data_IF_268353230599
#
_entry.id   IF_268353230599
#
_cell.length_a   1.000
_cell.length_b   1.000
_cell.length_c   1.000
_cell.angle_alpha   90.00
_cell.angle_beta   90.00
_cell.angle_gamma   90.00
#
_symmetry.space_group_name_H-M   'P 1'
#
loop_
_entity.id
_entity.type
_entity.pdbx_description
1 polymer ?
#
# COMPACT_ATOMS: atom_id res chain seq x y z
N UNK A 1 0.46 -5.05 18.01
CA UNK A 1 0.01 -4.74 17.00
C UNK A 1 0.97 -3.11 16.73
N UNK A 2 1.52 -3.36 15.24
CA UNK A 2 2.48 -2.02 15.12
C UNK A 2 1.55 -1.57 13.71
N UNK A 3 1.06 -0.12 14.31
CA UNK A 3 -0.03 0.62 12.83
C UNK A 3 1.46 0.90 12.32
N UNK A 4 1.43 0.85 11.15
CA UNK A 4 2.12 1.77 10.31
C UNK A 4 1.58 3.44 10.19
N UNK A 5 2.22 4.06 11.11
CA UNK A 5 1.72 5.84 11.21
C UNK A 5 1.51 5.82 9.92
N UNK A 6 0.43 6.61 9.33
CA UNK A 6 0.03 7.40 8.33
C UNK A 6 1.46 8.83 7.76
N UNK A 7 1.87 9.23 9.14
CA UNK A 7 2.84 10.20 9.11
C UNK A 7 4.30 9.38 8.20
N UNK A 8 4.17 8.19 8.39
CA UNK A 8 5.75 7.86 7.85
C UNK A 8 5.67 7.57 6.25
N UNK A 9 4.39 7.69 5.67
CA UNK A 9 4.16 7.62 4.31
C UNK A 9 4.18 9.17 3.67
N UNK A 10 3.56 10.31 4.44
CA UNK A 10 3.55 11.56 3.78
C UNK A 10 4.91 12.21 3.28
N UNK A 11 5.92 11.71 4.15
CA UNK A 11 7.46 11.88 3.21
C UNK A 11 7.88 11.44 2.15
N UNK A 12 7.13 10.47 1.40
CA UNK A 12 7.79 9.73 0.23
C UNK A 12 7.05 10.53 -1.16
N UNK A 13 8.31 10.25 -1.86
CA UNK A 13 8.20 11.10 -3.28
C UNK A 13 7.55 10.00 -4.39
N UNK A 14 6.86 10.89 -4.94
CA UNK A 14 6.05 10.32 -6.12
C UNK A 14 7.05 8.77 -6.67
N UNK A 15 8.10 8.76 -6.98
CA UNK A 15 8.71 7.28 -7.58
C UNK A 15 8.85 6.28 -6.43
N UNK A 16 8.68 6.77 -5.18
CA UNK A 16 9.09 5.63 -3.80
C UNK A 16 7.65 5.09 -4.20
N UNK A 17 6.46 6.19 -3.90
CA UNK A 17 5.14 5.57 -3.66
C UNK A 17 4.51 4.40 -4.83
N UNK A 18 4.65 5.04 -6.12
CA UNK A 18 4.90 3.75 -6.79
C UNK A 18 5.17 2.12 -7.40
N UNK A 19 6.76 2.53 -6.60
CA UNK A 19 7.61 1.39 -6.30
C UNK A 19 7.05 0.27 -4.97
N UNK A 20 6.63 1.39 -3.89
CA UNK A 20 5.77 0.21 -3.17
C UNK A 20 4.27 -0.04 -3.01
N UNK A 21 3.96 0.80 -4.20
CA UNK A 21 2.71 0.22 -4.45
C UNK A 21 2.94 -1.20 -5.19
N UNK A 22 3.55 -1.34 -6.13
CA UNK A 22 4.01 -2.57 -6.77
C UNK A 22 4.38 -3.66 -6.03
N UNK A 23 5.41 -3.45 -4.83
CA UNK A 23 5.72 -4.25 -3.84
C UNK A 23 4.55 -4.71 -3.03
N UNK A 24 3.66 -4.18 -2.80
CA UNK A 24 2.13 -4.07 -2.01
C UNK A 24 1.40 -5.03 -2.42
N UNK A 25 1.17 -4.54 -3.79
CA UNK A 25 0.26 -5.58 -4.64
C UNK A 25 0.80 -6.63 -4.80
N UNK A 26 2.46 -7.30 -4.99
CA UNK A 26 2.59 -8.11 -5.10
C UNK A 26 2.71 -9.17 -3.64
N UNK A 27 2.99 -8.82 -2.95
CA UNK A 27 2.67 -9.45 -1.65
C UNK A 27 1.16 -9.63 -1.61
N UNK A 28 0.52 -9.10 -1.88
CA UNK A 28 -1.21 -9.24 -1.66
C UNK A 28 -1.16 -10.73 -2.81
N UNK A 29 -0.79 -9.77 -3.36
CA UNK A 29 -1.00 -11.56 -4.46
C UNK A 29 0.16 -12.76 -3.87
N UNK A 30 0.82 -12.59 -3.43
CA UNK A 30 1.15 -13.81 -2.80
C UNK A 30 0.59 -14.41 -1.34
N UNK A 31 -0.09 -13.69 -0.39
CA UNK A 31 -0.84 -13.88 0.58
C UNK A 31 -1.91 -14.87 -0.28
N UNK A 32 -2.59 -13.97 -1.64
CA UNK A 32 -3.81 -14.83 -2.04
C UNK A 32 -3.36 -16.20 -2.29
N UNK A 33 -2.80 -16.31 -3.45
CA UNK A 33 -1.73 -17.61 -3.74
C UNK A 33 -1.86 -18.97 -3.11
N UNK A 34 -0.91 -18.19 -1.18
CA UNK A 34 -0.57 -18.76 -0.24
C UNK A 34 -2.00 -19.47 0.41
N UNK A 35 -3.09 -18.53 0.51
CA UNK A 35 -4.57 -18.74 0.99
C UNK A 35 -5.08 -19.78 0.25
N UNK A 36 -5.23 -19.41 -1.57
CA UNK A 36 -5.70 -20.50 -2.65
C UNK A 36 -4.83 -22.01 -2.28
N UNK A 37 -3.71 -22.14 -2.16
CA UNK A 37 -2.65 -23.56 -1.92
C UNK A 37 -3.06 -23.81 -0.52
N UNK A 38 -3.92 -23.31 0.18
CA UNK A 38 -3.70 -23.43 1.83
C UNK A 38 -2.65 -23.85 2.92
N UNK A 39 -1.29 -22.87 2.46
CA UNK A 39 -0.32 -23.00 2.94
C UNK A 39 -0.56 -21.85 4.41
N UNK A 40 0.07 -22.69 5.14
CA UNK A 40 0.09 -21.22 6.44
C UNK A 40 0.37 -20.09 5.67
N UNK A 41 -0.10 -18.84 6.53
CA UNK A 41 0.11 -17.69 6.34
C UNK A 41 -0.70 -17.17 7.48
N UNK A 42 0.06 -15.65 7.94
CA UNK A 42 -0.58 -15.04 8.90
C UNK A 42 -1.50 -13.71 8.18
N UNK A 43 -2.84 -14.41 8.83
CA UNK A 43 -4.18 -13.58 8.32
C UNK A 43 -4.13 -12.16 8.45
N UNK A 44 -3.94 -11.42 9.32
CA UNK A 44 -3.30 -9.90 9.58
C UNK A 44 -2.33 -9.44 8.75
N UNK A 45 -1.80 -9.94 8.25
CA UNK A 45 -1.18 -9.68 7.15
C UNK A 45 -2.17 -9.03 5.99
N UNK A 46 -3.10 -9.60 5.14
CA UNK A 46 -4.06 -9.48 4.70
C UNK A 46 -4.58 -8.06 4.76
N UNK A 47 -4.84 -7.87 6.12
CA UNK A 47 -5.74 -6.56 6.58
C UNK A 47 -4.59 -5.13 6.34
N UNK A 48 -3.09 -5.83 6.80
CA UNK A 48 -1.86 -4.79 6.97
C UNK A 48 -1.78 -4.49 5.36
N UNK A 49 -1.80 -5.14 4.60
CA UNK A 49 -1.34 -4.91 3.26
C UNK A 49 -2.51 -3.95 2.11
N UNK A 50 -3.85 -4.30 2.72
CA UNK A 50 -4.59 -4.26 1.95
C UNK A 50 -4.58 -2.66 2.56
N UNK A 51 -4.79 -2.47 3.54
CA UNK A 51 -4.58 -0.70 4.50
C UNK A 51 -3.65 -0.31 3.56
N UNK A 52 -2.56 -0.67 3.60
CA UNK A 52 -0.97 0.02 3.50
C UNK A 52 -1.28 0.54 1.69
N UNK A 53 -1.85 -0.58 0.64
CA UNK A 53 -2.04 0.03 -0.94
C UNK A 53 -3.70 0.72 -0.84
N UNK A 54 -4.42 0.88 0.26
CA UNK A 54 -5.48 2.09 0.64
C UNK A 54 -4.37 3.66 0.35
N UNK A 55 -4.01 3.10 1.57
CA UNK A 55 -2.91 4.54 2.17
C UNK A 55 -2.31 5.10 0.90
N UNK A 56 -1.45 4.32 0.48
CA UNK A 56 -0.80 4.86 -0.86
C UNK A 56 -1.36 5.44 -1.97
N UNK A 57 -2.46 4.54 -2.38
CA UNK A 57 -3.69 4.87 -3.10
C UNK A 57 -4.12 6.75 -2.99
N UNK A 58 -4.18 7.20 -1.98
CA UNK A 58 -5.15 8.00 -1.64
C UNK A 58 -3.81 9.27 -1.69
N UNK A 59 -2.28 8.86 -1.16
CA UNK A 59 -1.43 9.86 -1.29
C UNK A 59 -1.33 9.99 -2.71
N UNK A 60 -1.04 9.37 -3.45
CA UNK A 60 -1.57 9.21 -4.86
C UNK A 60 -2.12 10.11 -5.84
N UNK A 61 -3.64 10.13 -5.14
CA UNK A 61 -4.58 10.96 -5.65
C UNK A 61 -4.84 12.35 -4.90
N UNK A 62 -4.22 12.32 -3.95
CA UNK A 62 -3.82 13.77 -3.16
C UNK A 62 -2.84 14.52 -4.18
N UNK A 63 -2.07 13.71 -4.34
CA UNK A 63 -0.78 13.97 -4.73
C UNK A 63 -1.12 14.92 -6.08
N UNK A 64 -2.03 13.95 -7.18
CA UNK A 64 -2.71 14.71 -8.88
C UNK A 64 -3.46 15.95 -8.47
N UNK A 65 -4.11 15.50 -7.66
CA UNK A 65 -5.27 16.86 -6.87
C UNK A 65 -4.53 17.97 -6.55
N UNK A 66 -3.50 18.09 -6.51
CA UNK A 66 -2.46 19.49 -5.83
C UNK A 66 -2.11 20.02 -7.71
N UNK A 67 -1.58 19.07 -8.00
CA UNK A 67 -1.35 19.64 -9.40
C UNK A 67 -2.02 19.80 -10.37
N UNK A 68 -3.42 19.60 -10.23
CA UNK A 68 -4.46 19.80 -10.90
C UNK A 68 -4.82 21.48 -10.51
N UNK A 69 -4.72 21.36 -9.15
CA UNK A 69 -5.28 23.26 -8.50
C UNK A 69 -4.20 24.51 -9.05
N UNK A 70 -2.80 24.27 -9.38
CA UNK A 70 -2.06 24.79 -9.99
C UNK A 70 -2.15 25.50 -11.10
N UNK A 71 -3.49 25.38 -12.08
CA UNK A 71 -3.48 26.25 -12.86
C UNK A 71 -4.74 27.37 -13.26
#
# INVERSE_FOLDING_TARGET
>A
MSFSAYAKLQIVDNVMISSELLTATQQLFILRTQRATKQPFKPHLFKHVRRKVAQLLMLETAQKRNLKSTC
#
